data_IF_464448474215
#
_entry.id   IF_464448474215
#
_cell.length_a   1.000
_cell.length_b   1.000
_cell.length_c   1.000
_cell.angle_alpha   90.00
_cell.angle_beta   90.00
_cell.angle_gamma   90.00
#
_symmetry.space_group_name_H-M   'P 1'
#
loop_
_entity.id
_entity.type
_entity.pdbx_description
1 polymer ?
#
# COMPACT_ATOMS: atom_id res chain seq x y z
N UNK A 1 -4.90 -8.80 -6.83
CA UNK A 1 -6.19 -8.15 -6.71
C UNK A 1 -6.87 -6.66 -5.60
N UNK A 2 -6.70 -7.13 -4.32
CA UNK A 2 -7.02 -6.64 -2.99
C UNK A 2 -6.93 -4.84 -3.21
N UNK A 3 -6.03 -4.98 -3.90
CA UNK A 3 -5.40 -3.23 -4.40
C UNK A 3 -6.05 -2.57 -5.41
N UNK A 4 -6.40 -3.46 -6.35
CA UNK A 4 -7.30 -3.40 -7.53
C UNK A 4 -8.40 -2.63 -6.97
N UNK A 5 -9.45 -3.71 -5.72
CA UNK A 5 -10.72 -3.13 -6.11
C UNK A 5 -10.49 -1.83 -5.12
N UNK A 6 -10.04 -1.68 -4.50
CA UNK A 6 -9.87 0.11 -3.91
C UNK A 6 -9.58 1.07 -5.31
N UNK A 7 -8.55 0.68 -6.08
CA UNK A 7 -8.59 1.84 -7.11
C UNK A 7 -9.90 1.33 -8.25
N UNK A 8 -10.54 0.35 -8.75
CA UNK A 8 -12.23 0.52 -9.02
C UNK A 8 -13.10 1.23 -8.34
N UNK A 9 -12.77 1.17 -6.82
CA UNK A 9 -13.87 1.78 -6.05
C UNK A 9 -13.44 3.54 -5.87
N UNK A 10 -12.47 4.01 -6.34
CA UNK A 10 -11.91 5.56 -6.51
C UNK A 10 -12.06 5.67 -7.84
N UNK A 11 -12.83 5.04 -8.90
CA UNK A 11 -13.42 5.51 -10.02
C UNK A 11 -11.94 6.35 -10.91
N UNK A 12 -10.88 6.22 -11.07
CA UNK A 12 -10.29 6.77 -11.52
C UNK A 12 -9.74 5.69 -13.19
N UNK A 13 -10.34 4.69 -13.20
CA UNK A 13 -9.89 3.66 -14.41
C UNK A 13 -8.18 3.47 -14.12
N UNK A 14 -8.03 3.36 -13.07
CA UNK A 14 -6.62 3.00 -12.72
C UNK A 14 -6.24 1.56 -12.86
N UNK A 15 -4.91 0.95 -13.22
CA UNK A 15 -4.96 -0.71 -13.41
C UNK A 15 -3.46 -0.48 -12.59
N UNK A 16 -3.21 -1.71 -11.43
CA UNK A 16 -2.18 -2.20 -11.11
C UNK A 16 -1.24 -2.50 -12.24
N UNK A 17 0.05 -1.93 -12.38
CA UNK A 17 1.10 -2.52 -13.19
C UNK A 17 2.02 -3.51 -12.37
N UNK A 18 2.69 -4.70 -12.80
CA UNK A 18 3.35 -5.37 -11.83
C UNK A 18 5.06 -5.22 -12.89
N UNK A 19 5.75 -4.95 -11.94
CA UNK A 19 7.22 -4.98 -12.71
C UNK A 19 7.77 -6.26 -12.64
N UNK A 20 9.13 -5.99 -13.22
CA UNK A 20 9.75 -7.12 -12.80
C UNK A 20 10.73 -6.47 -11.54
N UNK A 21 10.52 -7.90 -10.83
CA UNK A 21 10.96 -7.38 -9.23
C UNK A 21 12.78 -7.36 -9.14
N UNK A 22 13.80 -8.22 -9.92
CA UNK A 22 15.32 -7.76 -9.71
C UNK A 22 15.55 -6.46 -9.70
N UNK A 23 15.20 -6.23 -11.31
CA UNK A 23 15.14 -4.69 -11.12
C UNK A 23 14.69 -3.55 -10.85
N UNK A 24 13.72 -3.62 -10.60
CA UNK A 24 13.20 -2.33 -8.97
C UNK A 24 13.81 -2.55 -8.28
N UNK A 25 14.24 -3.93 -7.36
CA UNK A 25 14.55 -3.81 -5.79
C UNK A 25 15.81 -3.45 -6.43
N UNK A 26 16.45 -3.60 -7.70
CA UNK A 26 18.33 -2.90 -7.83
C UNK A 26 18.24 -1.46 -7.93
N UNK A 27 17.43 -0.65 -8.65
CA UNK A 27 17.10 1.14 -8.60
C UNK A 27 17.03 1.04 -7.66
N UNK A 28 16.18 0.93 -6.81
CA UNK A 28 15.73 0.99 -5.34
C UNK A 28 17.03 0.98 -4.41
N UNK A 29 17.60 0.53 -4.29
CA UNK A 29 19.04 -0.04 -3.85
C UNK A 29 20.29 1.03 -4.56
N UNK A 30 19.87 1.23 -5.30
CA UNK A 30 20.81 2.50 -6.31
C UNK A 30 20.31 3.90 -5.50
N UNK A 31 19.43 4.26 -5.87
CA UNK A 31 18.23 5.15 -4.90
C UNK A 31 18.66 5.43 -3.67
N UNK A 32 18.39 4.37 -3.02
CA UNK A 32 19.05 4.17 -1.03
C UNK A 32 20.56 4.60 -1.30
N UNK A 33 21.26 3.69 -1.83
CA UNK A 33 22.51 4.48 -1.39
C UNK A 33 23.02 5.94 -2.14
N UNK A 34 22.43 6.32 -2.68
CA UNK A 34 21.85 7.67 -2.71
C UNK A 34 21.48 8.86 -2.33
N UNK A 35 21.02 8.34 -1.24
CA UNK A 35 19.97 9.14 -0.03
C UNK A 35 18.76 9.45 -0.76
N UNK A 36 18.27 9.17 -1.95
CA UNK A 36 17.24 9.22 -2.47
C UNK A 36 15.59 9.20 -2.39
N UNK A 37 15.71 7.45 -2.11
CA UNK A 37 14.93 6.90 -1.95
C UNK A 37 14.07 7.14 -0.75
N UNK A 38 13.05 7.37 -0.51
CA UNK A 38 11.99 7.05 0.84
C UNK A 38 11.91 6.16 1.32
N UNK A 39 12.10 5.13 0.38
CA UNK A 39 12.05 3.65 1.66
C UNK A 39 13.34 3.29 1.89
N UNK A 40 12.60 2.25 3.23
CA UNK A 40 13.90 1.60 3.62
C UNK A 40 13.95 -0.10 3.30
N UNK A 41 15.31 -0.33 2.81
CA UNK A 41 15.88 -2.11 2.52
C UNK A 41 14.43 -2.81 2.06
N UNK A 42 13.87 -2.92 3.56
CA UNK A 42 12.63 -4.32 4.31
C UNK A 42 11.30 -3.86 3.35
N UNK A 43 11.09 -2.86 2.98
CA UNK A 43 10.08 -2.70 2.41
C UNK A 43 9.72 -3.31 1.06
N UNK A 44 10.90 -2.54 0.26
CA UNK A 44 11.13 -3.03 -1.36
C UNK A 44 11.53 -4.43 -1.76
N UNK A 45 12.36 -5.19 -0.44
CA UNK A 45 12.67 -6.70 -0.52
C UNK A 45 11.38 -7.37 -0.16
N UNK A 46 10.79 -7.28 0.45
CA UNK A 46 9.86 -8.12 1.12
C UNK A 46 7.88 -7.55 0.22
N UNK A 47 7.91 -6.38 -0.66
CA UNK A 47 6.93 -6.32 -0.91
C UNK A 47 6.37 -7.06 -1.95
N UNK A 48 7.12 -8.02 -2.82
CA UNK A 48 7.06 -8.75 -3.98
C UNK A 48 6.55 -10.01 -3.17
N UNK A 49 6.66 -10.39 -1.62
CA UNK A 49 6.32 -11.80 -0.83
C UNK A 49 5.09 -11.92 -0.17
N UNK A 50 3.92 -12.82 -0.68
CA UNK A 50 2.63 -13.36 0.09
C UNK A 50 3.11 -13.19 1.33
N UNK A 51 2.41 -12.22 1.94
CA UNK A 51 2.43 -12.25 3.20
C UNK A 51 0.78 -12.06 4.10
N UNK A 52 0.23 -13.29 4.60
CA UNK A 52 -0.87 -13.85 5.21
C UNK A 52 -1.07 -14.12 6.32
N UNK A 53 -1.94 -13.97 7.51
CA UNK A 53 -2.31 -14.34 8.57
C UNK A 53 -3.83 -15.21 8.38
N UNK A 54 -2.93 -16.56 8.19
CA UNK A 54 -4.03 -17.53 8.51
C UNK A 54 -5.34 -17.71 9.18
N UNK A 55 -6.63 -17.72 8.87
CA UNK A 55 -8.18 -17.81 10.17
C UNK A 55 -8.26 -19.02 9.98
N UNK A 56 -7.85 -19.67 9.45
CA UNK A 56 -8.05 -21.39 9.60
C UNK A 56 -7.93 -21.83 11.11
N UNK A 57 -6.90 -21.78 11.54
CA UNK A 57 -7.43 -22.60 13.22
C UNK A 57 -8.38 -22.00 14.05
N UNK A 58 -8.69 -20.46 13.64
CA UNK A 58 -9.89 -19.58 14.55
C UNK A 58 -11.20 -20.02 14.60
N UNK A 59 -11.67 -20.33 12.68
CA UNK A 59 -12.73 -20.69 12.02
C UNK A 59 -12.68 -22.10 12.82
N UNK A 60 -11.81 -23.11 12.78
CA UNK A 60 -11.73 -24.35 13.06
C UNK A 60 -12.22 -24.57 14.56
N UNK A 61 -11.65 -23.41 15.63
CA UNK A 61 -11.99 -24.10 16.92
C UNK A 61 -12.84 -23.13 17.66
N UNK A 62 -12.98 -21.75 16.55
CA UNK A 62 -13.83 -20.80 17.95
C UNK A 62 -15.01 -20.44 17.08
N UNK A 63 -15.20 -20.97 15.84
CA UNK A 63 -16.37 -21.15 15.00
C UNK A 63 -16.20 -19.80 14.33
N UNK A 64 -15.40 -19.55 14.24
CA UNK A 64 -15.18 -17.68 13.35
C UNK A 64 -15.39 -17.43 12.22
N UNK A 65 -16.15 -16.64 11.89
CA UNK A 65 -16.85 -15.94 11.00
C UNK A 65 -16.66 -15.19 9.88
N UNK A 66 -15.85 -14.59 9.19
CA UNK A 66 -15.19 -13.25 9.32
C UNK A 66 -16.85 -12.88 7.98
N UNK A 67 -16.73 -11.52 8.74
CA UNK A 67 -18.22 -10.69 7.97
C UNK A 67 -17.39 -10.02 7.09
N UNK A 68 -16.57 -9.69 6.64
CA UNK A 68 -15.60 -8.91 5.98
C UNK A 68 -14.61 -9.69 4.89
N UNK A 69 -14.60 -9.49 3.75
CA UNK A 69 -13.02 -9.72 3.12
C UNK A 69 -12.12 -8.91 3.41
N UNK A 70 -10.92 -9.10 3.06
CA UNK A 70 -9.73 -8.03 2.50
C UNK A 70 -10.59 -7.19 2.04
N UNK A 71 -10.79 -7.29 0.56
CA UNK A 71 -11.19 -6.19 -0.47
C UNK A 71 -12.01 -5.01 0.34
N UNK A 72 -13.21 -6.29 1.35
CA UNK A 72 -14.24 -4.84 1.79
C UNK A 72 -13.60 -4.39 2.74
N UNK A 73 -12.43 -4.77 4.06
CA UNK A 73 -11.57 -4.15 4.81
C UNK A 73 -11.10 -2.79 3.90
N UNK A 74 -10.15 -2.95 3.39
CA UNK A 74 -9.54 -1.58 2.34
C UNK A 74 -10.54 -1.04 1.80
N UNK A 75 -12.11 -1.46 1.31
CA UNK A 75 -12.37 -0.66 0.67
C UNK A 75 -13.41 0.41 1.80
N UNK A 76 -13.71 -0.05 2.69
CA UNK A 76 -14.11 0.64 3.79
C UNK A 76 -12.97 1.53 4.96
N UNK A 77 -11.42 1.61 4.78
CA UNK A 77 -10.40 1.92 5.13
C UNK A 77 -10.28 3.64 4.34
N UNK A 78 -10.56 2.88 2.93
CA UNK A 78 -10.19 3.70 1.72
C UNK A 78 -11.56 4.82 1.86
N UNK A 79 -12.94 4.82 2.28
CA UNK A 79 -13.99 4.95 2.19
C UNK A 79 -13.24 6.61 3.68
N UNK A 80 -13.07 5.67 4.86
CA UNK A 80 -12.91 6.63 6.01
C UNK A 80 -11.82 8.03 5.53
N UNK A 81 -10.56 6.82 5.10
CA UNK A 81 -9.50 8.10 4.45
C UNK A 81 -10.03 9.14 3.51
N UNK A 82 -11.39 9.29 2.82
CA UNK A 82 -11.52 9.96 2.14
C UNK A 82 -12.50 10.64 3.26
N UNK A 83 -13.19 10.61 3.63
CA UNK A 83 -14.15 11.13 4.66
C UNK A 83 -13.48 12.15 5.90
N UNK A 84 -12.09 11.73 5.85
CA UNK A 84 -11.44 12.11 7.26
C UNK A 84 -10.27 13.25 6.68
N UNK A 85 -10.29 12.97 4.94
CA UNK A 85 -9.03 13.80 4.18
C UNK A 85 -8.99 14.78 4.92
N UNK A 86 -9.48 15.52 5.13
CA UNK A 86 -9.64 17.36 5.01
C UNK A 86 -9.25 17.66 6.50
N UNK A 87 -8.95 16.82 7.28
CA UNK A 87 -8.49 16.98 8.51
C UNK A 87 -7.21 16.49 9.18
N UNK A 88 -6.29 16.36 8.12
CA UNK A 88 -4.98 16.08 8.03
C UNK A 88 -4.14 16.14 6.75
N UNK A 89 -4.53 16.57 5.81
CA UNK A 89 -4.15 16.97 4.61
C UNK A 89 -2.72 17.77 4.32
N UNK A 90 -3.08 18.52 5.38
CA UNK A 90 -2.31 19.98 5.34
C UNK A 90 -1.09 20.06 6.55
N UNK A 91 -0.97 18.80 7.55
CA UNK A 91 -0.08 18.45 8.12
C UNK A 91 0.76 17.18 7.50
N UNK A 92 1.85 17.88 7.67
CA UNK A 92 3.36 17.29 7.19
C UNK A 92 3.68 16.65 9.01
N UNK A 93 4.46 15.24 8.63
CA UNK A 93 5.34 14.59 10.34
C UNK A 93 5.66 13.17 9.77
N UNK A 94 6.70 12.67 10.60
CA UNK A 94 6.80 11.43 10.70
C UNK A 94 6.30 10.42 10.64
N UNK A 95 4.89 10.54 11.52
CA UNK A 95 4.08 9.39 11.92
C UNK A 95 3.34 9.12 10.97
N UNK A 96 2.82 7.68 11.05
CA UNK A 96 1.50 7.30 10.37
C UNK A 96 0.32 7.48 10.17
N UNK A 97 0.23 8.54 10.75
CA UNK A 97 -0.85 9.77 10.68
C UNK A 97 -1.35 10.60 9.22
N UNK A 98 -0.01 11.42 8.76
CA UNK A 98 0.31 12.24 7.85
C UNK A 98 0.77 11.88 6.77
N UNK A 99 0.42 12.46 5.29
CA UNK A 99 1.19 12.06 4.09
C UNK A 99 2.26 12.12 4.06
N UNK A 100 3.16 10.97 3.90
CA UNK A 100 4.45 10.34 3.49
C UNK A 100 5.20 11.46 2.30
N UNK A 101 6.03 12.36 2.80
CA UNK A 101 7.02 12.60 1.73
C UNK A 101 7.62 11.68 0.48
N UNK A 102 6.91 11.65 -0.42
CA UNK A 102 6.45 10.74 -1.88
C UNK A 102 8.40 10.97 -2.03
N UNK A 103 9.54 11.63 -1.90
CA UNK A 103 10.66 11.59 -2.07
C UNK A 103 11.02 11.42 -4.09
N UNK A 104 11.79 11.02 -4.48
CA UNK A 104 12.09 11.13 -5.88
C UNK A 104 11.24 9.92 -6.70
N UNK A 105 9.98 9.10 -6.09
CA UNK A 105 8.86 8.36 -6.66
C UNK A 105 8.27 8.87 -6.68
N UNK A 106 7.83 10.26 -6.33
CA UNK A 106 6.65 11.48 -6.89
C UNK A 106 7.52 11.37 -8.62
N UNK A 107 7.82 10.95 -9.40
CA UNK A 107 8.17 11.15 -10.77
C UNK A 107 7.56 10.14 -10.93
N UNK A 108 7.20 8.34 -10.79
CA UNK A 108 6.69 7.86 -11.21
C UNK A 108 5.58 8.01 -11.48
N UNK A 109 4.79 8.83 -10.91
CA UNK A 109 3.23 9.62 -11.25
C UNK A 109 3.88 9.85 -12.81
N UNK A 110 4.39 10.56 -13.38
CA UNK A 110 4.69 10.98 -14.34
C UNK A 110 3.91 10.08 -15.59
N UNK A 111 4.83 8.72 -15.48
CA UNK A 111 4.86 7.16 -16.06
C UNK A 111 3.13 6.05 -15.93
N UNK A 112 2.77 6.27 -14.80
CA UNK A 112 1.37 5.48 -14.30
C UNK A 112 0.30 6.77 -13.97
#
# INVERSE_FOLDING_TARGET
EDYQAVLDFAGFGKKIISLPEKPVIWTLKFLEALKLSPLYKWVYETASKDSFVSIEKAEKVLGFNPKFSNKDALIRNYKWYLDNLNSFKDNTGVSHRVPWKQGILKLAKYFF
#
